data_IF_540056117667
#
_entry.id   IF_540056117667
#
_cell.length_a   1.000
_cell.length_b   1.000
_cell.length_c   1.000
_cell.angle_alpha   90.00
_cell.angle_beta   90.00
_cell.angle_gamma   90.00
#
_symmetry.space_group_name_H-M   'P 1'
#
loop_
_entity.id
_entity.type
_entity.pdbx_description
1 polymer ?
#
# COMPACT_ATOMS: atom_id res chain seq x y z
N UNK A 1 -30.02 14.73 7.54
CA UNK A 1 -28.93 13.38 7.30
C UNK A 1 -29.15 13.13 8.41
N UNK A 2 -29.79 11.40 8.58
CA UNK A 2 -29.05 10.64 8.85
C UNK A 2 -28.33 10.54 9.49
N UNK A 3 -27.17 10.51 10.55
CA UNK A 3 -25.76 9.93 10.76
C UNK A 3 -25.50 8.56 10.47
N UNK A 4 -25.09 8.24 9.14
CA UNK A 4 -24.98 6.86 8.79
C UNK A 4 -23.66 7.00 9.68
N UNK A 5 -23.87 5.59 10.16
CA UNK A 5 -22.68 4.88 11.27
C UNK A 5 -21.59 5.12 10.02
N UNK A 6 -20.21 5.18 10.90
CA UNK A 6 -18.56 4.96 10.32
C UNK A 6 -18.61 3.97 9.37
N UNK A 7 -19.06 2.48 10.15
CA UNK A 7 -18.55 1.20 9.58
C UNK A 7 -19.80 1.19 8.19
N UNK A 8 -20.96 1.92 7.90
CA UNK A 8 -21.38 1.68 6.89
C UNK A 8 -20.90 2.39 5.82
N UNK A 9 -20.45 3.27 5.96
CA UNK A 9 -19.41 4.50 5.46
C UNK A 9 -18.34 3.74 4.73
N UNK A 10 -17.45 2.80 5.53
CA UNK A 10 -16.63 2.10 5.08
C UNK A 10 -16.81 0.89 4.24
N UNK A 11 -17.63 0.18 4.82
CA UNK A 11 -17.96 -1.18 3.86
C UNK A 11 -18.53 -0.36 2.26
N UNK A 12 -19.42 0.43 2.60
CA UNK A 12 -19.81 1.52 0.84
C UNK A 12 -18.48 1.69 0.43
N UNK A 13 -17.90 2.26 1.14
CA UNK A 13 -16.32 2.75 0.08
C UNK A 13 -15.31 1.07 -0.32
N UNK A 14 -15.26 0.01 0.48
CA UNK A 14 -14.76 -0.86 -0.01
C UNK A 14 -15.42 -1.40 -1.14
N UNK A 15 -16.81 -1.38 -1.22
CA UNK A 15 -17.94 -2.05 -2.00
C UNK A 15 -17.19 -1.32 -3.87
N UNK A 16 -17.63 0.29 -3.49
CA UNK A 16 -17.47 1.69 -4.78
C UNK A 16 -16.18 0.81 -4.98
N UNK A 17 -14.97 0.67 -4.45
CA UNK A 17 -13.41 0.65 -4.68
C UNK A 17 -13.01 -0.70 -5.23
N UNK A 18 -13.94 -1.85 -5.32
CA UNK A 18 -14.65 -2.45 -5.71
C UNK A 18 -15.01 -2.86 -7.00
N UNK A 19 -16.10 -1.89 -7.10
CA UNK A 19 -16.66 -1.66 -8.55
C UNK A 19 -15.68 -0.68 -9.65
N UNK A 20 -15.06 0.02 -9.03
CA UNK A 20 -13.74 0.69 -9.69
C UNK A 20 -12.95 -0.14 -10.03
N UNK A 21 -12.40 -0.83 -9.65
CA UNK A 21 -11.36 -1.90 -9.72
C UNK A 21 -12.00 -2.45 -10.91
N UNK A 22 -13.59 -3.40 -10.80
CA UNK A 22 -13.85 -4.14 -11.64
C UNK A 22 -13.77 -3.41 -13.19
N UNK A 23 -14.17 -1.96 -13.17
CA UNK A 23 -14.26 -0.93 -14.52
C UNK A 23 -12.90 -0.83 -15.11
N UNK A 24 -12.05 -0.61 -14.30
CA UNK A 24 -11.08 -0.30 -14.41
C UNK A 24 -10.47 -1.62 -15.23
N UNK A 25 -10.18 -2.95 -14.45
CA UNK A 25 -9.91 -4.00 -14.82
C UNK A 25 -10.28 -4.57 -16.29
N UNK A 26 -11.72 -4.26 -16.62
CA UNK A 26 -11.99 -4.46 -17.85
C UNK A 26 -11.45 -3.57 -18.91
N UNK A 27 -11.88 -2.67 -18.46
CA UNK A 27 -10.97 -1.13 -19.59
C UNK A 27 -9.76 -1.64 -19.94
N UNK A 28 -9.06 -1.79 -18.62
CA UNK A 28 -7.30 -2.22 -19.42
C UNK A 28 -6.90 -3.55 -19.80
N UNK A 29 -7.78 -4.41 -19.67
CA UNK A 29 -7.34 -5.68 -20.26
C UNK A 29 -6.97 -6.07 -21.55
N UNK A 30 -6.71 -5.14 -22.44
CA UNK A 30 -5.98 -5.18 -23.63
C UNK A 30 -4.61 -4.62 -23.82
N UNK A 31 -4.27 -3.88 -22.45
CA UNK A 31 -2.95 -2.78 -22.28
C UNK A 31 -2.15 -3.55 -22.06
N UNK A 32 -0.67 -3.52 -22.13
CA UNK A 32 0.21 -4.17 -21.47
C UNK A 32 1.28 -2.89 -20.54
N UNK A 33 1.94 -3.78 -19.54
CA UNK A 33 2.39 -2.95 -18.72
C UNK A 33 2.46 -1.72 -18.78
N UNK A 34 3.51 -0.90 -19.62
CA UNK A 34 3.95 0.47 -19.34
C UNK A 34 2.46 1.27 -20.01
N UNK A 35 1.63 0.75 -20.57
CA UNK A 35 0.61 1.35 -21.24
C UNK A 35 -0.79 1.30 -20.09
N UNK A 36 -0.52 0.79 -19.66
CA UNK A 36 -1.35 -0.02 -18.15
C UNK A 36 -1.49 0.98 -17.07
N UNK A 37 0.03 1.33 -16.89
CA UNK A 37 0.24 2.28 -15.68
C UNK A 37 -0.54 3.61 -16.20
N UNK A 38 0.16 4.02 -17.54
CA UNK A 38 -0.07 5.74 -18.07
C UNK A 38 -1.96 5.74 -18.38
N UNK A 39 -2.50 4.32 -18.45
CA UNK A 39 -4.04 4.52 -18.42
C UNK A 39 -4.75 4.74 -17.09
N UNK A 40 -4.17 4.05 -16.18
CA UNK A 40 -4.37 3.99 -14.52
C UNK A 40 -4.26 5.67 -13.90
N UNK A 41 -2.80 6.05 -14.22
CA UNK A 41 -2.72 7.68 -13.73
C UNK A 41 -3.71 8.50 -14.82
N UNK A 42 -3.98 8.18 -16.18
CA UNK A 42 -4.56 9.55 -16.82
C UNK A 42 -5.87 9.23 -16.01
N UNK A 43 -6.46 8.07 -15.51
CA UNK A 43 -7.98 7.74 -15.44
C UNK A 43 -8.24 8.98 -14.24
N UNK A 44 -7.12 8.31 -13.20
CA UNK A 44 -7.08 9.05 -11.96
C UNK A 44 -7.36 10.63 -11.45
N UNK A 45 -6.20 11.63 -12.71
CA UNK A 45 -6.10 12.69 -13.07
C UNK A 45 -7.59 13.06 -13.23
N UNK A 46 -8.44 12.22 -14.05
CA UNK A 46 -9.71 12.68 -15.28
C UNK A 46 -10.65 12.48 -13.94
N UNK A 47 -10.73 11.60 -13.14
CA UNK A 47 -11.65 11.44 -11.74
C UNK A 47 -10.79 12.64 -10.86
N UNK A 48 -10.21 12.77 -10.63
CA UNK A 48 -9.64 13.86 -9.80
C UNK A 48 -10.57 15.56 -10.15
N UNK A 49 -10.40 15.73 -11.93
CA UNK A 49 -10.59 17.29 -12.17
C UNK A 49 -12.61 17.33 -12.21
N UNK A 50 -13.12 15.62 -12.58
CA UNK A 50 -13.98 15.32 -12.08
C UNK A 50 -14.90 15.82 -11.22
N UNK A 51 -14.78 15.26 -9.73
CA UNK A 51 -14.80 15.84 -8.47
C UNK A 51 -14.26 16.86 -7.98
N UNK A 52 -13.00 17.83 -8.33
CA UNK A 52 -12.66 18.96 -8.55
C UNK A 52 -13.69 19.52 -8.83
N UNK A 53 -14.58 19.96 -9.68
CA UNK A 53 -15.36 20.43 -10.63
C UNK A 53 -16.91 20.44 -10.26
N UNK A 54 -17.16 19.71 -9.38
CA UNK A 54 -18.68 19.01 -8.88
C UNK A 54 -18.74 19.38 -7.48
N UNK A 55 -19.34 20.78 -7.61
CA UNK A 55 -19.56 21.70 -6.37
C UNK A 55 -20.44 21.27 -5.32
N UNK A 56 -21.90 20.47 -5.82
CA UNK A 56 -22.99 20.14 -5.10
C UNK A 56 -22.76 19.08 -4.52
N UNK A 57 -21.82 18.03 -4.69
CA UNK A 57 -22.12 16.88 -3.84
C UNK A 57 -20.63 16.70 -3.09
N UNK A 58 -19.40 17.41 -3.89
CA UNK A 58 -18.09 16.86 -3.22
C UNK A 58 -17.92 17.65 -3.05
N UNK A 59 -18.14 19.64 -3.08
CA UNK A 59 -17.34 20.37 -2.54
C UNK A 59 -16.43 21.22 -3.50
N UNK A 60 -16.07 20.23 -4.57
CA UNK A 60 -15.34 20.59 -4.93
C UNK A 60 -13.68 20.33 -4.44
N UNK A 61 -13.04 21.80 -4.33
CA UNK A 61 -11.42 21.83 -3.82
C UNK A 61 -11.55 22.20 -2.29
N UNK A 62 -12.85 22.10 -1.91
CA UNK A 62 -12.83 22.48 -0.73
C UNK A 62 -13.01 21.12 0.52
N UNK A 63 -13.66 20.36 -0.03
CA UNK A 63 -13.73 18.64 0.03
C UNK A 63 -14.94 18.80 1.22
N UNK A 64 -14.70 17.19 2.02
CA UNK A 64 -16.03 17.11 2.53
C UNK A 64 -15.48 16.31 4.03
N UNK A 65 -15.76 16.94 5.02
CA UNK A 65 -15.72 16.75 6.47
C UNK A 65 -16.42 15.25 6.17
N UNK A 66 -15.43 14.57 7.00
CA UNK A 66 -16.41 13.15 7.20
C UNK A 66 -16.29 12.93 9.06
N UNK A 67 -16.87 12.35 9.68
CA UNK A 67 -17.25 11.95 10.97
C UNK A 67 -15.94 11.30 11.58
N UNK A 68 -15.06 11.68 12.44
CA UNK A 68 -13.97 10.66 13.10
C UNK A 68 -14.36 9.11 13.34
N UNK A 69 -13.23 8.69 13.75
CA UNK A 69 -13.60 7.12 13.19
C UNK A 69 -13.98 7.18 15.28
N UNK A 70 -14.12 7.81 16.19
CA UNK A 70 -14.05 7.59 17.16
C UNK A 70 -14.74 8.82 17.63
N UNK A 71 -16.26 8.96 17.45
CA UNK A 71 -16.80 10.78 17.62
C UNK A 71 -16.92 10.96 19.41
N UNK A 72 -17.90 8.93 19.87
CA UNK A 72 -17.62 9.68 21.49
C UNK A 72 -16.42 9.28 22.49
N UNK A 73 -15.22 8.62 21.62
CA UNK A 73 -14.39 8.51 22.50
C UNK A 73 -14.33 6.97 22.35
N UNK A 74 -13.48 6.11 22.96
CA UNK A 74 -13.53 4.66 23.51
C UNK A 74 -12.74 4.36 24.82
N UNK A 75 -13.19 3.27 25.87
CA UNK A 75 -12.65 3.36 26.60
C UNK A 75 -11.95 1.53 25.53
N UNK A 76 -10.58 2.09 25.97
CA UNK A 76 -9.42 0.28 25.38
C UNK A 76 -8.69 0.41 26.95
N UNK A 77 -8.57 -0.73 27.21
CA UNK A 77 -8.06 -0.96 28.52
C UNK A 77 -7.71 -0.22 29.68
N UNK A 78 -9.26 -0.23 29.97
CA UNK A 78 -10.00 0.80 31.49
C UNK A 78 -8.79 2.12 31.15
N UNK A 79 -8.39 2.70 30.15
CA UNK A 79 -8.60 4.12 29.82
C UNK A 79 -9.37 4.75 29.04
N UNK A 80 -10.20 5.67 29.04
CA UNK A 80 -10.83 6.47 28.14
C UNK A 80 -10.26 7.36 27.74
N UNK A 81 -10.08 7.36 25.92
CA UNK A 81 -10.08 7.92 24.93
C UNK A 81 -10.47 9.35 24.32
N UNK A 82 -10.06 10.00 24.36
CA UNK A 82 -11.24 10.77 23.87
C UNK A 82 -10.78 11.02 22.19
N UNK A 83 -11.78 11.87 21.92
CA UNK A 83 -11.84 12.09 20.04
C UNK A 83 -10.46 12.39 19.67
N UNK A 84 -9.98 13.08 20.05
CA UNK A 84 -8.70 13.83 19.17
C UNK A 84 -7.10 12.70 20.07
N UNK A 85 -7.72 12.07 20.50
CA UNK A 85 -6.46 10.73 20.97
C UNK A 85 -6.18 9.91 19.39
N UNK A 86 -5.06 10.10 18.96
CA UNK A 86 -4.19 9.42 17.94
C UNK A 86 -4.03 8.23 17.64
N UNK A 87 -4.31 7.48 19.32
CA UNK A 87 -3.74 5.70 19.81
C UNK A 87 -4.81 4.85 19.20
N UNK A 88 -5.64 5.07 19.44
CA UNK A 88 -6.99 4.02 19.21
C UNK A 88 -6.86 4.10 17.59
N UNK A 89 -7.35 4.89 17.15
CA UNK A 89 -6.91 5.18 15.09
C UNK A 89 -5.74 4.66 14.72
N UNK A 90 -4.80 4.64 15.00
CA UNK A 90 -3.00 4.14 14.73
C UNK A 90 -3.53 2.34 14.89
N UNK A 91 -4.15 1.99 16.13
CA UNK A 91 -4.09 0.24 16.25
C UNK A 91 -4.93 -0.35 15.28
N UNK A 92 -6.42 0.77 15.17
CA UNK A 92 -7.14 0.31 13.93
C UNK A 92 -6.46 0.22 12.34
N UNK A 93 -5.54 1.23 11.82
CA UNK A 93 -4.99 0.82 10.88
C UNK A 93 -3.75 -0.01 11.01
N UNK A 94 -2.82 -0.11 12.08
CA UNK A 94 -2.09 -1.49 12.23
C UNK A 94 -2.66 -2.57 11.86
N UNK A 95 -4.13 -2.98 12.81
CA UNK A 95 -4.50 -3.96 12.60
C UNK A 95 -4.96 -4.62 10.91
N UNK A 96 -5.49 -3.51 10.48
CA UNK A 96 -5.77 -3.40 8.67
C UNK A 96 -4.53 -3.55 7.97
N UNK A 97 -3.66 -3.07 8.13
CA UNK A 97 -1.79 -3.20 7.89
C UNK A 97 -1.96 -5.01 7.90
N UNK A 98 -2.18 -5.53 9.57
CA UNK A 98 -1.64 -7.03 9.15
C UNK A 98 -2.69 -7.57 8.79
N UNK A 99 -3.97 -7.50 8.52
CA UNK A 99 -4.82 -8.25 7.73
C UNK A 99 -4.86 -8.23 5.96
N UNK A 100 -4.30 -6.82 5.62
CA UNK A 100 -4.33 -6.77 4.44
C UNK A 100 -2.64 -8.17 4.16
N UNK A 101 -2.10 -7.54 4.26
CA UNK A 101 -0.63 -8.50 4.35
C UNK A 101 -0.99 -9.90 4.50
N UNK A 102 -1.39 -10.31 5.63
CA UNK A 102 -2.47 -11.75 5.69
C UNK A 102 -3.65 -12.59 4.66
N UNK A 103 -4.03 -11.63 4.14
CA UNK A 103 -4.63 -11.35 2.96
C UNK A 103 -3.91 -12.02 1.52
N UNK A 104 -2.68 -11.05 1.47
CA UNK A 104 -2.04 -10.98 0.53
C UNK A 104 -1.19 -12.25 0.47
N UNK A 105 -0.43 -12.91 1.60
CA UNK A 105 0.48 -13.59 2.02
C UNK A 105 -0.56 -14.97 1.48
N UNK A 106 -1.44 -14.62 1.80
CA UNK A 106 -2.59 -16.27 1.69
C UNK A 106 -3.11 -16.30 0.23
N UNK A 107 -3.15 -15.39 -0.29
CA UNK A 107 -3.35 -15.43 -1.93
C UNK A 107 -2.23 -15.50 -2.96
N UNK A 108 -0.80 -15.15 -2.41
CA UNK A 108 0.20 -15.31 -3.39
C UNK A 108 0.92 -16.76 -2.78
N UNK A 109 0.40 -17.31 -1.63
CA UNK A 109 0.70 -18.89 -2.05
C UNK A 109 -0.59 -19.74 -2.75
N UNK A 110 -1.19 -19.32 -2.97
CA UNK A 110 -2.63 -20.27 -3.46
C UNK A 110 -2.52 -20.39 -4.99
N UNK A 111 -2.99 -20.95 -5.48
CA UNK A 111 -2.87 -21.34 -7.29
C UNK A 111 -3.28 -20.04 -7.89
N UNK A 112 -4.09 -19.07 -7.03
CA UNK A 112 -4.06 -17.81 -8.01
C UNK A 112 -2.98 -17.13 -7.95
N UNK A 113 -2.10 -16.78 -7.11
CA UNK A 113 -0.86 -16.09 -6.57
C UNK A 113 0.24 -16.70 -7.54
N UNK A 114 0.30 -18.46 -8.00
CA UNK A 114 0.55 -18.98 -8.91
C UNK A 114 0.40 -18.48 -10.11
N UNK A 115 -0.55 -18.65 -10.87
CA UNK A 115 -1.21 -18.05 -12.08
C UNK A 115 -0.77 -16.54 -12.46
N UNK A 116 -1.10 -15.80 -11.39
CA UNK A 116 -0.76 -14.43 -11.26
C UNK A 116 1.17 -14.14 -11.80
N UNK A 117 2.24 -15.34 -11.33
CA UNK A 117 3.68 -14.73 -11.44
C UNK A 117 3.44 -15.65 -12.93
N UNK A 118 2.94 -16.34 -13.11
CA UNK A 118 3.17 -17.19 -14.70
C UNK A 118 2.66 -16.07 -15.28
N UNK A 119 1.62 -15.14 -15.20
CA UNK A 119 1.36 -13.84 -15.74
C UNK A 119 2.38 -12.66 -16.31
N UNK A 120 3.14 -12.32 -15.00
CA UNK A 120 4.29 -11.48 -14.96
C UNK A 120 5.13 -11.98 -15.62
N UNK A 121 5.52 -13.28 -15.64
CA UNK A 121 6.64 -13.53 -16.58
C UNK A 121 6.74 -13.68 -18.13
N UNK A 122 5.02 -14.60 -18.25
CA UNK A 122 5.25 -14.52 -20.25
C UNK A 122 3.17 -14.83 -20.15
N UNK A 123 2.65 -13.44 -20.78
CA UNK A 123 1.20 -14.04 -20.69
C UNK A 123 0.92 -14.45 -21.43
N UNK A 124 1.69 -14.57 -22.85
CA UNK A 124 1.08 -15.16 -24.27
C UNK A 124 1.43 -17.07 -23.85
N UNK A 125 2.71 -17.37 -23.15
CA UNK A 125 2.39 -18.45 -22.97
C UNK A 125 1.62 -19.19 -21.56
N UNK A 126 1.38 -18.23 -20.54
CA UNK A 126 0.19 -18.85 -20.03
C UNK A 126 -0.70 -18.96 -20.73
N UNK A 127 -0.96 -18.05 -21.41
CA UNK A 127 -2.64 -18.13 -22.08
C UNK A 127 -2.53 -19.26 -23.22
N UNK A 128 -1.39 -19.47 -23.75
CA UNK A 128 -0.91 -21.66 -24.64
C UNK A 128 -1.38 -22.08 -23.43
N UNK A 129 -1.08 -22.24 -22.30
CA UNK A 129 -1.07 -23.52 -21.43
C UNK A 129 -2.51 -23.46 -21.07
N UNK A 130 -3.82 -22.89 -21.41
CA UNK A 130 -5.09 -22.33 -21.05
C UNK A 130 -5.33 -21.48 -20.08
N UNK A 131 -4.21 -20.83 -19.49
CA UNK A 131 -4.65 -20.03 -18.50
C UNK A 131 -5.26 -18.64 -18.48
N UNK A 132 -7.14 -18.79 -18.11
CA UNK A 132 -7.66 -17.39 -18.28
C UNK A 132 -6.85 -15.65 -17.87
N UNK A 133 -6.40 -15.57 -18.81
CA UNK A 133 -5.28 -13.96 -18.50
C UNK A 133 -6.36 -12.98 -18.16
N UNK A 134 -7.13 -12.91 -18.50
CA UNK A 134 -8.08 -12.06 -18.36
C UNK A 134 -8.93 -12.17 -17.05
N UNK A 135 -9.16 -13.06 -16.56
CA UNK A 135 -10.09 -13.73 -15.91
C UNK A 135 -8.97 -13.33 -14.61
N UNK A 136 -7.97 -13.93 -14.41
CA UNK A 136 -7.27 -13.23 -13.03
C UNK A 136 -6.63 -12.14 -13.05
N UNK A 137 -6.37 -11.39 -14.45
CA UNK A 137 -5.90 -10.00 -14.07
C UNK A 137 -6.89 -9.09 -13.27
N UNK A 138 -8.60 -9.30 -14.18
CA UNK A 138 -10.22 -8.55 -13.30
C UNK A 138 -9.58 -8.82 -11.82
N UNK A 139 -9.50 -10.10 -11.37
CA UNK A 139 -9.65 -10.65 -10.41
C UNK A 139 -8.62 -9.79 -9.05
N UNK A 140 -7.96 -9.90 -9.77
CA UNK A 140 -6.50 -8.75 -9.04
C UNK A 140 -6.73 -7.69 -8.47
N UNK A 141 -7.20 -6.66 -9.98
CA UNK A 141 -7.63 -5.67 -10.16
C UNK A 141 -8.38 -5.03 -8.97
N UNK A 142 -10.22 -6.34 -8.81
CA UNK A 142 -10.91 -6.08 -7.60
C UNK A 142 -10.32 -6.19 -6.69
N UNK A 143 -9.69 -7.10 -6.03
CA UNK A 143 -9.27 -7.76 -4.56
C UNK A 143 -8.37 -6.30 -4.41
N UNK A 144 -7.51 -6.05 -5.20
CA UNK A 144 -6.14 -5.08 -4.77
C UNK A 144 -6.99 -3.42 -4.61
N UNK A 145 -8.17 -3.29 -5.24
CA UNK A 145 -8.56 -2.03 -5.45
C UNK A 145 -9.35 -1.91 -3.67
N UNK A 146 -10.67 -3.36 -3.79
CA UNK A 146 -11.07 -3.02 -2.48
C UNK A 146 -10.18 -3.36 -1.19
N UNK A 147 -9.00 -4.07 -1.49
CA UNK A 147 -8.12 -3.33 -0.19
C UNK A 147 -7.23 -1.95 -0.28
N UNK A 148 -7.34 -1.40 -1.12
CA UNK A 148 -6.68 0.06 -1.48
C UNK A 148 -7.45 1.12 -0.78
N UNK A 149 -9.22 0.38 -1.31
CA UNK A 149 -10.48 1.41 -0.34
C UNK A 149 -10.87 1.42 0.63
N UNK A 150 -10.30 -0.17 1.09
CA UNK A 150 -10.40 -0.03 2.99
C UNK A 150 -9.35 0.57 3.82
N UNK A 151 -8.05 0.59 3.21
CA UNK A 151 -6.96 1.24 3.88
C UNK A 151 -7.50 3.20 3.75
N UNK A 152 -7.99 3.68 2.06
CA UNK A 152 -8.52 4.76 1.99
C UNK A 152 -9.56 5.43 3.16
N UNK A 153 -10.50 4.41 3.07
CA UNK A 153 -11.99 4.40 4.12
C UNK A 153 -11.19 4.84 5.60
N UNK A 154 -10.53 4.23 5.93
CA UNK A 154 -10.06 4.01 7.03
C UNK A 154 -8.96 5.47 7.45
N UNK A 155 -8.22 5.85 6.51
CA UNK A 155 -7.47 7.40 6.17
C UNK A 155 -8.54 8.71 6.32
N UNK A 156 -9.54 8.51 5.24
CA UNK A 156 -10.46 9.36 5.58
C UNK A 156 -10.82 10.20 6.81
N UNK A 157 -11.61 9.06 7.37
CA UNK A 157 -12.29 9.24 9.05
C UNK A 157 -10.90 9.17 9.97
N UNK A 158 -9.98 8.97 10.06
CA UNK A 158 -8.97 9.35 10.63
C UNK A 158 -8.32 10.72 10.54
N UNK A 159 -8.34 11.55 8.95
CA UNK A 159 -8.10 12.80 8.36
C UNK A 159 -9.45 13.97 9.41
N UNK A 160 -10.18 13.10 8.82
CA UNK A 160 -11.84 14.06 9.15
C UNK A 160 -12.04 14.57 8.41
N UNK A 161 -11.48 15.06 6.97
CA UNK A 161 -11.00 15.63 5.90
C UNK A 161 -10.40 15.07 4.50
N UNK A 162 -11.58 14.81 3.34
CA UNK A 162 -11.06 14.67 2.27
C UNK A 162 -10.92 15.07 1.09
N UNK A 163 -9.89 15.67 0.61
CA UNK A 163 -10.31 16.74 -0.93
C UNK A 163 -9.78 16.00 -2.17
N UNK A 164 -9.86 16.67 -3.22
CA UNK A 164 -9.18 15.63 -4.66
C UNK A 164 -7.63 16.26 -4.37
N UNK A 165 -6.89 16.57 -3.72
CA UNK A 165 -5.95 16.94 -3.75
C UNK A 165 -4.94 15.64 -3.58
N UNK A 166 -5.79 14.19 -2.79
CA UNK A 166 -5.26 13.30 -2.19
C UNK A 166 -5.21 12.59 -3.79
N UNK A 167 -5.36 12.85 -4.87
CA UNK A 167 -6.00 12.22 -5.99
C UNK A 167 -4.27 12.75 -6.61
N UNK A 168 -3.01 13.45 -6.48
CA UNK A 168 -2.81 14.52 -6.92
C UNK A 168 -1.75 13.71 -7.74
N UNK A 169 -0.87 13.28 -9.05
CA UNK A 169 -0.19 12.33 -9.51
C UNK A 169 1.06 12.40 -8.54
N UNK A 170 1.61 13.75 -7.92
CA UNK A 170 2.97 13.61 -6.50
C UNK A 170 2.54 12.64 -5.45
N UNK A 171 1.38 12.46 -5.20
CA UNK A 171 1.00 12.07 -3.78
C UNK A 171 0.79 9.69 -4.15
N UNK A 172 0.20 9.46 -5.57
CA UNK A 172 0.38 8.48 -5.93
C UNK A 172 2.19 7.91 -6.63
N UNK A 173 2.55 8.80 -6.66
CA UNK A 173 4.10 8.61 -7.27
C UNK A 173 5.02 8.05 -6.02
N UNK A 174 4.56 8.67 -4.81
CA UNK A 174 5.35 8.59 -3.49
C UNK A 174 4.99 7.32 -3.25
N UNK A 175 3.52 7.14 -3.00
CA UNK A 175 3.02 5.50 -2.59
C UNK A 175 3.82 4.37 -3.40
N UNK A 176 3.96 4.52 -4.72
CA UNK A 176 4.79 3.57 -5.66
C UNK A 176 6.31 3.39 -5.88
N UNK A 177 6.40 4.66 -5.75
CA UNK A 177 8.26 4.80 -5.24
C UNK A 177 8.84 3.91 -3.94
N UNK A 178 7.73 4.11 -2.98
CA UNK A 178 7.91 3.70 -1.87
C UNK A 178 8.10 2.09 -1.68
N UNK A 179 6.80 1.48 -2.73
CA UNK A 179 6.69 0.42 -2.75
C UNK A 179 8.24 -0.55 -3.81
N UNK A 180 8.66 0.49 -4.52
CA UNK A 180 9.97 0.09 -5.85
C UNK A 180 11.05 0.12 -4.90
N UNK A 181 11.38 1.24 -4.16
CA UNK A 181 12.52 1.40 -3.26
C UNK A 181 12.36 0.03 -2.48
N UNK A 182 11.64 -0.16 -1.72
CA UNK A 182 11.46 -1.51 -0.80
C UNK A 182 11.43 -2.99 -1.57
N UNK A 183 11.52 -2.91 -2.37
CA UNK A 183 11.31 -4.45 -3.15
C UNK A 183 10.20 -4.79 -3.90
N UNK A 184 9.74 -4.45 -4.58
CA UNK A 184 8.21 -5.01 -5.49
C UNK A 184 8.17 -6.51 -4.90
N UNK A 185 9.28 -7.44 -5.35
CA UNK A 185 9.46 -8.72 -5.24
C UNK A 185 8.59 -9.56 -3.63
N UNK A 186 9.21 -8.67 -2.86
CA UNK A 186 8.60 -9.33 -1.36
C UNK A 186 7.31 -8.55 -0.76
N UNK A 187 6.30 -9.33 -0.27
CA UNK A 187 5.34 -8.38 0.32
C UNK A 187 5.86 -7.48 1.39
N UNK A 188 6.72 -8.42 2.24
CA UNK A 188 7.04 -8.10 3.64
C UNK A 188 7.89 -6.97 3.24
N UNK A 189 8.53 -7.11 2.28
CA UNK A 189 9.65 -5.78 2.24
C UNK A 189 9.29 -5.21 1.68
N UNK A 190 8.47 -5.06 0.93
CA UNK A 190 7.74 -3.64 0.30
C UNK A 190 6.81 -2.97 1.44
N UNK A 191 5.82 -3.96 2.73
CA UNK A 191 5.47 -3.38 4.02
C UNK A 191 6.56 -2.45 4.75
N UNK A 192 7.56 -3.13 5.32
CA UNK A 192 8.60 -2.57 6.06
C UNK A 192 9.10 -1.47 5.86
N UNK A 193 9.80 -1.65 4.33
CA UNK A 193 10.25 -0.42 3.45
C UNK A 193 9.27 0.54 3.47
N UNK A 194 8.29 0.38 3.10
CA UNK A 194 6.79 1.89 2.69
C UNK A 194 7.23 2.47 4.22
N UNK A 195 7.50 1.72 5.32
CA UNK A 195 6.91 2.41 6.91
C UNK A 195 8.40 2.98 7.52
N UNK A 196 9.44 2.32 7.10
CA UNK A 196 10.74 3.04 7.12
C UNK A 196 10.75 4.47 6.66
N UNK A 197 10.67 4.40 4.95
CA UNK A 197 11.02 5.51 4.27
C UNK A 197 9.86 6.37 4.72
N UNK A 198 8.45 6.16 4.70
CA UNK A 198 7.93 7.14 5.11
C UNK A 198 8.15 7.85 6.88
N UNK A 199 8.71 6.88 7.61
CA UNK A 199 9.07 7.57 8.97
C UNK A 199 10.80 8.76 8.29
N UNK A 200 11.41 8.20 7.90
CA UNK A 200 12.85 9.20 7.18
C UNK A 200 12.12 10.27 6.57
N UNK A 201 10.77 10.09 5.83
CA UNK A 201 10.77 11.42 5.53
C UNK A 201 9.93 11.93 5.80
N UNK A 202 9.14 11.73 7.39
CA UNK A 202 8.49 12.24 7.97
C UNK A 202 9.59 13.24 9.37
N UNK A 203 10.52 12.11 9.80
CA UNK A 203 11.51 12.72 10.59
C UNK A 203 12.35 14.17 9.53
N UNK A 204 12.65 13.78 8.37
CA UNK A 204 13.06 14.91 7.53
C UNK A 204 12.36 16.22 7.42
N UNK A 205 10.93 15.84 7.45
CA UNK A 205 10.04 16.89 7.06
C UNK A 205 10.22 18.09 9.03
N UNK A 206 10.37 17.06 10.25
CA UNK A 206 10.17 17.83 11.49
C UNK A 206 11.38 18.28 12.07
N UNK A 207 12.33 18.05 11.34
CA UNK A 207 13.47 17.86 12.23
C UNK A 207 14.46 18.87 12.36
N UNK A 208 14.25 20.01 11.09
CA UNK A 208 15.36 20.72 10.56
C UNK A 208 15.08 22.32 10.37
N UNK A 209 14.37 22.78 11.31
CA UNK A 209 14.76 24.22 10.89
C UNK A 209 16.42 24.89 10.93
N UNK A 210 16.79 24.47 10.14
CA UNK A 210 19.07 25.01 10.23
C UNK A 210 18.76 26.44 9.69
N UNK A 211 19.16 27.37 10.61
CA UNK A 211 19.48 28.64 10.03
C UNK A 211 20.82 28.18 9.65
N UNK A 212 21.22 27.77 8.11
CA UNK A 212 22.57 27.50 7.85
C UNK A 212 22.46 28.80 6.67
N UNK A 213 23.38 30.11 7.32
CA UNK A 213 23.81 30.79 6.37
C UNK A 213 22.38 32.10 5.87
N UNK A 214 21.62 32.10 6.43
CA UNK A 214 20.62 33.19 6.23
C UNK A 214 19.74 33.16 5.65
N UNK A 215 19.71 31.93 4.78
CA UNK A 215 18.47 31.13 3.90
C UNK A 215 17.47 30.41 4.13
N UNK A 216 16.39 30.54 4.51
CA UNK A 216 15.36 29.84 5.07
C UNK A 216 15.39 28.88 3.89
N UNK A 217 15.75 28.05 4.52
CA UNK A 217 15.31 26.56 3.44
C UNK A 217 14.56 25.76 3.66
N UNK A 218 13.52 26.20 3.16
CA UNK A 218 12.07 24.96 2.97
C UNK A 218 12.30 23.69 2.73
N UNK A 219 12.08 22.81 4.14
CA UNK A 219 12.87 21.26 3.87
C UNK A 219 11.43 20.44 3.45
N UNK A 220 10.57 20.92 3.12
CA UNK A 220 9.69 20.30 2.34
C UNK A 220 9.92 20.15 0.89
N UNK A 221 11.03 21.12 0.03
CA UNK A 221 11.65 20.81 -1.32
C UNK A 221 12.67 20.02 -1.04
N UNK A 222 13.59 19.58 -0.22
CA UNK A 222 14.30 18.88 0.41
C UNK A 222 14.18 17.58 0.96
N UNK A 223 13.20 17.50 1.43
CA UNK A 223 12.43 16.05 1.40
C UNK A 223 11.88 15.67 0.05
N UNK A 224 11.51 16.21 -0.85
CA UNK A 224 11.41 15.44 -2.56
C UNK A 224 12.49 15.15 -3.01
N UNK A 225 13.65 16.28 -2.73
CA UNK A 225 15.12 15.78 -3.35
C UNK A 225 15.97 14.73 -2.93
N UNK A 226 15.70 14.29 -1.43
CA UNK A 226 16.07 13.31 -0.79
C UNK A 226 15.82 11.92 -1.66
N UNK A 227 14.17 12.31 -1.39
CA UNK A 227 13.36 10.99 -1.88
C UNK A 227 13.24 10.56 -3.54
N UNK A 228 13.70 11.86 -4.34
CA UNK A 228 14.61 11.30 -5.89
C UNK A 228 15.62 10.86 -5.99
N UNK A 229 16.48 11.33 -5.28
CA UNK A 229 17.78 10.39 -5.17
C UNK A 229 18.11 9.37 -4.64
N UNK A 230 17.02 9.05 -3.57
CA UNK A 230 17.13 7.89 -3.08
C UNK A 230 16.27 6.73 -3.90
N UNK A 231 15.55 7.09 -4.78
CA UNK A 231 14.33 6.29 -5.40
C UNK A 231 15.79 6.06 -7.14
N UNK A 232 16.53 7.65 -7.42
CA UNK A 232 17.55 6.98 -8.00
C UNK A 232 18.70 5.88 -7.85
N UNK A 233 19.27 6.18 -6.64
CA UNK A 233 20.28 5.23 -6.21
C UNK A 233 19.76 3.79 -5.96
N UNK A 234 18.15 3.55 -5.72
CA UNK A 234 18.02 2.50 -5.45
C UNK A 234 17.85 1.80 -6.87
N UNK A 235 16.75 2.53 -7.82
CA UNK A 235 17.03 1.99 -9.32
C UNK A 235 18.33 1.52 -9.65
N UNK A 236 19.82 2.01 -9.75
CA UNK A 236 20.55 2.04 -9.79
C UNK A 236 21.64 0.78 -9.43
N UNK A 237 21.39 0.54 -7.88
CA UNK A 237 22.04 -0.32 -7.48
C UNK A 237 21.28 -1.81 -7.29
N UNK A 238 19.74 -1.53 -7.01
CA UNK A 238 19.48 -2.95 -6.76
C UNK A 238 17.83 -3.06 -7.78
N UNK A 239 18.00 -3.85 -8.34
CA UNK A 239 16.60 -4.27 -9.62
C UNK A 239 15.76 -4.41 -8.54
N UNK A 240 15.66 -4.99 -7.09
CA UNK A 240 15.34 -5.84 -6.51
C UNK A 240 14.74 -4.72 -5.42
N UNK A 241 15.14 -3.73 -5.21
CA UNK A 241 15.07 -2.88 -4.10
C UNK A 241 15.96 -2.64 -3.13
N UNK A 242 15.97 -1.96 -2.18
CA UNK A 242 16.93 -2.07 -0.69
C UNK A 242 17.28 -3.30 0.09
N UNK A 243 15.79 -3.17 0.49
CA UNK A 243 14.85 -4.03 1.67
C UNK A 243 14.85 -5.51 1.52
N UNK A 244 14.25 -6.19 0.13
CA UNK A 244 13.97 -7.10 -0.07
C UNK A 244 15.61 -8.26 -0.19
N UNK A 245 16.75 -8.00 -0.01
CA UNK A 245 18.11 -8.94 0.02
C UNK A 245 18.34 -8.69 1.36
N UNK A 246 18.14 -7.61 2.44
CA UNK A 246 18.28 -7.44 3.59
C UNK A 246 17.29 -9.11 4.15
N UNK A 247 16.05 -8.60 4.38
CA UNK A 247 14.85 -9.90 4.60
C UNK A 247 15.40 -11.05 3.85
N UNK A 248 15.51 -11.48 2.74
CA UNK A 248 16.12 -12.59 2.46
C UNK A 248 17.33 -13.34 2.62
N UNK A 249 18.56 -12.26 3.57
CA UNK A 249 19.57 -12.89 4.32
C UNK A 249 18.61 -13.22 5.69
N UNK A 250 18.43 -12.34 6.20
CA UNK A 250 17.50 -12.69 7.67
C UNK A 250 16.94 -14.28 7.65
N UNK A 251 15.94 -14.74 6.75
CA UNK A 251 15.01 -15.69 6.20
C UNK A 251 15.95 -16.70 6.19
N UNK A 252 16.62 -16.76 5.15
CA UNK A 252 17.62 -17.87 4.91
C UNK A 252 18.59 -18.42 5.92
N UNK A 253 19.03 -17.68 7.05
CA UNK A 253 19.61 -17.54 8.18
C UNK A 253 18.88 -18.75 8.84
N UNK A 254 17.78 -18.47 9.26
CA UNK A 254 16.86 -19.40 9.95
C UNK A 254 16.49 -20.81 9.48
N UNK A 255 16.22 -20.74 7.54
CA UNK A 255 15.92 -21.77 7.31
C UNK A 255 17.67 -22.94 7.63
N UNK A 256 18.47 -22.23 6.84
CA UNK A 256 19.74 -22.54 7.09
C UNK A 256 19.87 -23.66 8.94
N UNK A 257 19.94 -22.74 9.69
CA UNK A 257 19.92 -23.29 11.09
C UNK A 257 18.99 -24.52 11.12
N UNK A 258 17.82 -24.54 10.99
CA UNK A 258 16.79 -25.56 10.76
C UNK A 258 17.31 -26.60 9.82
N UNK A 259 17.51 -26.75 9.15
CA UNK A 259 17.92 -27.67 8.12
C UNK A 259 19.13 -28.54 8.46
N UNK A 260 20.24 -27.45 9.22
CA UNK A 260 21.29 -28.38 10.23
C UNK A 260 21.19 -28.74 11.64
N UNK A 261 20.10 -28.66 12.53
CA UNK A 261 19.49 -28.88 13.21
C UNK A 261 18.89 -30.19 13.11
N UNK A 262 17.75 -30.39 12.34
CA UNK A 262 17.18 -31.46 11.88
C UNK A 262 18.32 -32.35 10.91
N UNK A 263 19.34 -32.25 10.58
CA UNK A 263 20.50 -32.91 10.16
C UNK A 263 21.03 -33.79 11.09
N UNK A 264 21.40 -33.25 12.32
CA UNK A 264 21.95 -33.46 13.70
C UNK A 264 21.13 -34.57 14.50
N UNK A 265 19.55 -33.92 14.29
CA UNK A 265 18.63 -34.83 15.20
C UNK A 265 19.04 -36.32 14.46
N UNK A 266 18.57 -36.20 13.04
CA UNK A 266 19.03 -37.55 12.26
C UNK A 266 19.89 -38.15 12.30
N UNK A 267 21.02 -37.83 12.76
CA UNK A 267 22.41 -38.57 13.08
C UNK A 267 22.57 -39.38 13.85
N UNK A 268 21.88 -38.54 15.36
CA UNK A 268 22.22 -39.02 16.89
C UNK A 268 21.07 -40.13 16.85
N UNK A 269 20.18 -40.38 15.86
CA UNK A 269 19.00 -41.42 15.78
C UNK A 269 19.45 -42.52 15.27
N UNK A 270 20.75 -42.30 14.16
CA UNK A 270 21.18 -43.71 13.44
C UNK A 270 22.68 -44.08 14.07
N UNK A 271 23.29 -43.49 15.02
CA UNK A 271 24.23 -43.78 15.76
C UNK A 271 23.82 -44.56 16.95
N UNK A 272 22.43 -44.53 17.58
CA UNK A 272 22.23 -45.33 18.33
C UNK A 272 21.40 -46.62 18.24
N UNK A 273 21.45 -47.30 16.87
CA UNK A 273 21.50 -48.94 16.57
C UNK A 273 22.82 -49.67 16.02
#
# INVERSE_FOLDING_TARGET
MTPMPVWLGIILGIAMGGLFGLLIGLLVLPLRAAYLALFTLGFTEILRAVISSELHITRGQAGLELPMLFENGINLFGKHYDKTDKIPPYFVMFFLLLICLGILYWLAQSKFGLFIRALREDQDAAAALGVNTTRYKIMLFVITSMMAAAAGAFFAHYIGIISPNNLMILQMSLVVSMAVIAGIENIFAAAIGAIIIEFTLEMLRSSFDIPLIGIEVDMTIWRLVVFGALLMITLRLSRNGIIAPIITYFARGHVAQETVAKRNISNSTEGSR
#
